data_IF_382814580052
#
_entry.id   IF_382814580052
#
_cell.length_a   1.000
_cell.length_b   1.000
_cell.length_c   1.000
_cell.angle_alpha   90.00
_cell.angle_beta   90.00
_cell.angle_gamma   90.00
#
_symmetry.space_group_name_H-M   'P 1'
#
loop_
_entity.id
_entity.type
_entity.pdbx_description
1 polymer ?
#
# COMPACT_ATOMS: atom_id res chain seq x y z
N UNK A 1 2.18 -33.37 14.50
CA UNK A 1 2.49 -34.39 15.66
C UNK A 1 0.77 -34.52 16.06
N UNK A 2 0.43 -35.45 16.98
CA UNK A 2 -0.93 -35.18 17.92
C UNK A 2 -0.74 -34.39 18.76
N UNK A 3 -1.28 -32.79 19.28
CA UNK A 3 -1.20 -32.10 20.00
C UNK A 3 -1.71 -32.61 21.46
N UNK A 4 -1.40 -31.97 22.60
CA UNK A 4 -1.71 -32.82 24.21
C UNK A 4 -2.74 -32.92 24.48
N UNK A 5 -4.25 -32.18 23.51
CA UNK A 5 -5.49 -32.33 23.81
C UNK A 5 -6.11 -33.36 22.23
N UNK A 6 -5.31 -33.37 20.95
CA UNK A 6 -5.85 -33.87 20.05
C UNK A 6 -6.48 -33.20 19.23
N UNK A 7 -6.61 -31.91 19.71
CA UNK A 7 -7.74 -31.00 19.22
C UNK A 7 -7.43 -31.08 17.55
N UNK A 8 -6.10 -31.17 17.41
CA UNK A 8 -5.76 -30.94 15.50
C UNK A 8 -6.24 -32.43 15.01
N UNK A 9 -6.26 -32.94 15.49
CA UNK A 9 -6.65 -34.63 14.59
C UNK A 9 -8.51 -34.31 14.61
N UNK A 10 -8.67 -33.79 15.67
CA UNK A 10 -10.56 -33.56 15.77
C UNK A 10 -10.84 -32.47 14.64
N UNK A 11 -10.17 -31.31 14.77
CA UNK A 11 -10.29 -30.48 13.73
C UNK A 11 -10.25 -30.89 12.02
N UNK A 12 -9.01 -31.99 12.00
CA UNK A 12 -8.81 -32.83 10.57
C UNK A 12 -10.21 -33.51 10.26
N UNK A 13 -10.31 -34.28 11.03
CA UNK A 13 -11.80 -35.26 11.26
C UNK A 13 -13.16 -34.55 10.84
N UNK A 14 -13.39 -33.30 11.52
CA UNK A 14 -14.42 -32.64 11.27
C UNK A 14 -14.35 -32.09 10.13
N UNK A 15 -13.28 -31.20 9.48
CA UNK A 15 -13.04 -30.78 7.91
C UNK A 15 -13.17 -31.86 7.23
N UNK A 16 -13.03 -33.10 7.18
CA UNK A 16 -13.04 -34.02 6.52
C UNK A 16 -14.49 -34.64 6.01
N UNK A 17 -15.62 -33.92 7.00
CA UNK A 17 -17.14 -34.09 6.78
C UNK A 17 -17.67 -33.53 5.80
N UNK A 18 -16.68 -31.80 5.41
CA UNK A 18 -17.28 -31.77 4.43
C UNK A 18 -16.63 -31.07 3.21
N UNK A 19 -15.05 -31.57 3.59
CA UNK A 19 -14.25 -31.98 1.85
C UNK A 19 -13.47 -32.90 1.97
N UNK A 20 -13.07 -33.26 0.92
CA UNK A 20 -11.86 -34.02 0.89
C UNK A 20 -10.14 -33.68 1.32
N UNK A 21 -9.86 -34.29 2.23
CA UNK A 21 -8.61 -33.81 3.14
C UNK A 21 -8.19 -34.78 3.04
N UNK A 22 -6.42 -34.56 2.58
CA UNK A 22 -5.54 -35.01 2.68
C UNK A 22 -4.25 -34.76 3.08
N UNK A 23 -3.70 -35.57 4.56
CA UNK A 23 -3.11 -35.74 5.54
C UNK A 23 -1.91 -36.27 5.15
N UNK A 24 -1.03 -35.12 5.52
CA UNK A 24 0.95 -35.52 4.51
C UNK A 24 1.91 -35.15 5.76
N UNK A 25 2.67 -35.55 6.13
CA UNK A 25 4.10 -35.29 6.27
C UNK A 25 4.94 -33.79 5.97
N UNK A 26 5.43 -32.87 5.96
CA UNK A 26 5.92 -31.80 6.06
C UNK A 26 6.88 -31.66 4.46
N UNK A 27 7.77 -32.87 4.72
CA UNK A 27 8.40 -32.96 3.56
C UNK A 27 7.53 -33.84 1.98
N UNK A 28 6.53 -33.81 2.36
CA UNK A 28 5.64 -34.31 1.32
C UNK A 28 4.77 -32.82 0.45
N UNK A 29 4.46 -32.16 1.53
CA UNK A 29 4.09 -30.81 1.28
C UNK A 29 5.07 -30.20 0.14
N UNK A 30 6.73 -30.08 0.62
CA UNK A 30 7.51 -29.40 0.13
C UNK A 30 7.94 -29.77 -1.21
N UNK A 31 7.75 -31.73 -1.10
CA UNK A 31 8.00 -32.36 -2.61
C UNK A 31 7.11 -32.09 -3.25
N UNK A 32 5.77 -32.63 -3.12
CA UNK A 32 4.77 -32.52 -4.13
C UNK A 32 3.28 -31.48 -4.08
N UNK A 33 3.06 -31.17 -2.89
CA UNK A 33 1.71 -30.04 -2.90
C UNK A 33 1.90 -29.05 -2.82
N UNK A 34 2.98 -28.23 -2.64
CA UNK A 34 3.09 -26.53 -2.66
C UNK A 34 2.54 -26.09 -4.50
N UNK A 35 2.17 -26.69 -5.39
CA UNK A 35 1.39 -26.68 -6.29
C UNK A 35 -0.31 -26.30 -6.10
N UNK A 36 -0.66 -26.87 -4.56
CA UNK A 36 -2.08 -27.36 -4.69
C UNK A 36 -2.87 -26.31 -4.57
N UNK A 37 -3.81 -25.36 -4.94
CA UNK A 37 -4.44 -24.37 -4.49
C UNK A 37 -4.97 -24.07 -3.16
N UNK A 38 -5.37 -24.65 -2.55
CA UNK A 38 -5.51 -24.78 -0.89
C UNK A 38 -4.76 -25.66 -0.12
N UNK A 39 -4.22 -25.39 0.93
CA UNK A 39 -3.18 -25.39 1.58
C UNK A 39 -3.65 -25.68 3.31
N UNK A 40 -3.68 -26.15 4.49
CA UNK A 40 -4.12 -25.83 5.86
C UNK A 40 -2.77 -26.50 6.56
N UNK A 41 -2.43 -25.02 7.52
CA UNK A 41 -1.48 -25.68 8.31
C UNK A 41 -1.73 -25.71 9.70
N UNK A 42 -1.36 -26.26 10.87
CA UNK A 42 -1.85 -26.32 12.16
C UNK A 42 -0.66 -26.59 12.84
N UNK A 43 -0.43 -25.60 13.60
CA UNK A 43 0.93 -25.62 14.37
C UNK A 43 2.22 -24.20 14.56
N UNK A 44 2.05 -23.85 16.06
CA UNK A 44 2.82 -22.72 16.51
C UNK A 44 4.15 -22.24 16.10
N UNK A 45 4.58 -21.62 15.09
CA UNK A 45 5.65 -21.08 14.44
C UNK A 45 6.89 -21.46 15.55
N UNK A 46 7.81 -22.02 15.04
CA UNK A 46 9.21 -22.56 15.63
C UNK A 46 10.41 -22.41 14.98
N UNK A 47 11.06 -21.53 14.97
CA UNK A 47 12.08 -21.24 14.04
C UNK A 47 13.44 -22.57 14.08
N UNK A 48 13.43 -22.84 14.87
CA UNK A 48 14.20 -24.56 15.25
C UNK A 48 13.43 -25.85 15.02
N UNK A 49 12.31 -25.74 14.97
CA UNK A 49 11.69 -27.04 14.29
C UNK A 49 12.04 -27.18 12.56
N UNK A 50 12.10 -28.57 12.59
CA UNK A 50 11.91 -29.36 11.20
C UNK A 50 10.08 -29.46 11.06
N UNK A 51 9.98 -29.39 11.88
CA UNK A 51 7.28 -30.26 11.28
C UNK A 51 7.58 -28.86 10.95
N UNK A 52 5.87 -28.72 10.52
CA UNK A 52 4.98 -28.33 10.21
C UNK A 52 5.11 -26.96 11.62
N UNK A 53 5.64 -26.66 12.29
CA UNK A 53 6.20 -25.80 13.17
C UNK A 53 7.07 -24.68 12.80
N UNK A 54 8.09 -25.26 11.74
CA UNK A 54 8.87 -24.74 10.79
C UNK A 54 8.78 -23.83 9.69
N UNK A 55 8.17 -24.60 9.15
CA UNK A 55 6.88 -24.34 7.63
C UNK A 55 6.54 -23.20 8.12
N UNK A 56 5.57 -23.07 9.14
CA UNK A 56 4.68 -21.95 9.52
C UNK A 56 5.41 -20.59 10.00
N UNK A 57 6.58 -21.02 10.36
CA UNK A 57 7.49 -19.74 10.89
C UNK A 57 8.31 -18.89 9.73
N UNK A 58 9.00 -20.16 8.72
CA UNK A 58 9.32 -19.40 7.62
C UNK A 58 8.23 -18.90 6.72
N UNK A 59 6.75 -19.13 6.72
CA UNK A 59 6.11 -18.51 6.20
C UNK A 59 5.38 -17.35 6.56
N UNK A 60 5.41 -17.04 7.83
CA UNK A 60 5.72 -15.74 8.38
C UNK A 60 6.37 -14.42 8.70
N UNK A 61 7.84 -15.35 8.63
CA UNK A 61 8.84 -14.56 8.97
C UNK A 61 9.08 -13.25 8.75
N UNK A 62 8.43 -12.42 7.40
CA UNK A 62 8.15 -11.54 6.87
C UNK A 62 7.21 -10.59 7.04
N UNK A 63 6.32 -10.82 8.47
CA UNK A 63 4.84 -10.70 8.45
C UNK A 63 5.08 -9.87 10.20
N UNK A 64 5.44 -9.39 10.78
CA UNK A 64 5.99 -8.79 11.69
C UNK A 64 5.21 -9.18 12.53
N UNK A 65 4.49 -8.06 13.45
CA UNK A 65 3.09 -8.57 14.32
C UNK A 65 2.27 -9.97 14.04
N UNK A 66 2.26 -10.28 12.94
CA UNK A 66 1.00 -11.45 12.99
C UNK A 66 2.21 -12.53 13.15
N UNK A 67 3.68 -12.45 13.15
CA UNK A 67 4.43 -13.65 13.50
C UNK A 67 4.54 -13.76 14.73
N UNK A 68 4.71 -12.85 15.42
CA UNK A 68 4.87 -12.69 17.08
C UNK A 68 3.33 -12.64 17.85
N UNK A 69 2.21 -12.43 17.59
CA UNK A 69 0.98 -12.87 17.81
C UNK A 69 0.90 -14.60 17.95
N UNK A 70 0.90 -15.12 16.34
CA UNK A 70 1.05 -16.44 16.55
C UNK A 70 2.26 -17.45 17.06
N UNK A 71 3.20 -16.62 17.48
CA UNK A 71 4.10 -17.13 18.30
C UNK A 71 3.75 -17.90 19.77
N UNK A 72 2.98 -16.74 20.16
CA UNK A 72 2.41 -16.50 21.94
C UNK A 72 2.03 -17.83 22.40
N UNK A 73 2.23 -18.27 23.78
CA UNK A 73 1.74 -19.54 24.33
C UNK A 73 -0.30 -19.33 24.11
N UNK A 74 -0.74 -20.49 24.16
CA UNK A 74 -1.96 -20.54 23.69
C UNK A 74 -2.72 -19.75 22.20
N UNK A 75 -1.93 -19.21 21.75
CA UNK A 75 -2.07 -18.40 20.90
C UNK A 75 -3.57 -19.24 19.73
N UNK A 76 -4.44 -18.21 19.57
CA UNK A 76 -5.51 -18.84 19.11
C UNK A 76 -5.78 -18.60 17.12
N UNK A 77 -4.20 -18.08 16.67
CA UNK A 77 -4.42 -16.95 15.73
C UNK A 77 -4.57 -17.51 14.23
N UNK A 78 -4.79 -16.79 13.58
CA UNK A 78 -5.43 -17.66 11.68
C UNK A 78 -4.47 -16.58 11.30
N UNK A 79 -3.54 -17.08 10.15
CA UNK A 79 -3.35 -16.04 9.06
C UNK A 79 -3.58 -16.91 7.67
N UNK A 80 -2.93 -15.73 6.53
CA UNK A 80 -3.39 -16.67 5.13
C UNK A 80 -2.60 -15.84 4.34
N UNK A 81 -1.65 -16.88 3.77
CA UNK A 81 -0.91 -16.13 2.91
C UNK A 81 -1.44 -16.70 1.42
N UNK A 82 -1.73 -15.91 0.31
CA UNK A 82 -2.32 -16.21 -0.78
C UNK A 82 -0.82 -16.21 -1.76
N UNK A 83 -1.30 -17.11 -2.67
CA UNK A 83 -0.07 -16.86 -4.08
C UNK A 83 1.41 -17.30 -3.55
N UNK A 84 1.47 -17.80 -2.68
CA UNK A 84 2.63 -17.71 -1.85
C UNK A 84 4.03 -18.65 -2.69
N UNK A 85 3.78 -20.30 -3.27
CA UNK A 85 4.20 -21.17 -4.37
C UNK A 85 3.45 -20.68 -5.40
N UNK A 86 2.42 -20.90 -5.73
CA UNK A 86 1.38 -20.90 -6.79
C UNK A 86 0.69 -19.91 -7.31
N UNK A 87 -0.14 -19.62 -8.24
CA UNK A 87 -1.25 -18.41 -8.05
C UNK A 87 -2.34 -19.47 -9.22
N UNK A 88 -3.91 -19.31 -8.68
CA UNK A 88 -4.23 -18.97 -6.99
C UNK A 88 -3.48 -19.99 -6.30
N UNK A 89 -3.21 -19.69 -5.10
CA UNK A 89 -3.32 -20.41 -3.90
C UNK A 89 -3.71 -19.60 -2.69
N UNK A 90 -4.48 -20.70 -1.80
CA UNK A 90 -4.73 -19.78 -0.81
C UNK A 90 -3.82 -21.05 0.58
N UNK A 91 -3.44 -20.27 1.21
CA UNK A 91 -2.33 -21.41 2.40
C UNK A 91 -3.08 -20.82 4.14
N UNK A 92 -3.73 -21.35 4.11
CA UNK A 92 -4.57 -21.27 6.10
C UNK A 92 -3.37 -21.64 6.77
N UNK A 93 -3.28 -20.77 7.97
CA UNK A 93 -1.93 -21.27 9.33
C UNK A 93 -2.86 -20.78 10.43
N UNK A 94 -2.73 -22.04 11.42
CA UNK A 94 -3.48 -21.93 12.52
C UNK A 94 -2.81 -21.83 13.19
N UNK A 95 -1.72 -21.27 14.65
CA UNK A 95 -1.01 -21.85 15.52
C UNK A 95 -1.29 -22.81 16.26
N UNK A 96 -2.68 -22.72 16.36
CA UNK A 96 -3.99 -23.73 17.87
C UNK A 96 -5.14 -24.00 16.52
N UNK A 97 -5.46 -25.60 16.67
CA UNK A 97 -6.83 -25.44 16.25
C UNK A 97 -7.84 -26.58 16.83
N UNK A 98 -9.15 -25.84 16.59
CA UNK A 98 -10.14 -26.32 17.71
C UNK A 98 -11.16 -26.86 16.51
N UNK A 99 -11.88 -27.65 16.65
CA UNK A 99 -12.83 -28.57 15.66
C UNK A 99 -13.59 -27.66 15.09
N UNK A 100 -14.25 -26.57 16.17
CA UNK A 100 -15.00 -25.19 15.63
C UNK A 100 -14.78 -24.38 14.51
N UNK A 101 -13.38 -23.69 14.63
CA UNK A 101 -12.33 -23.74 13.30
C UNK A 101 -12.55 -23.69 11.67
N UNK A 102 -13.28 -24.93 11.89
CA UNK A 102 -13.44 -25.93 10.20
C UNK A 102 -14.14 -24.81 9.30
N UNK A 103 -15.38 -24.21 9.64
CA UNK A 103 -16.12 -23.20 9.21
C UNK A 103 -15.08 -22.01 8.76
N UNK A 104 -14.74 -21.45 9.78
CA UNK A 104 -13.58 -20.51 9.29
C UNK A 104 -12.68 -20.80 8.20
N UNK A 105 -12.01 -21.66 7.99
CA UNK A 105 -10.97 -22.52 7.46
C UNK A 105 -11.63 -22.77 6.38
N UNK A 106 -12.53 -23.12 6.19
CA UNK A 106 -13.60 -23.21 4.87
C UNK A 106 -14.30 -21.96 4.29
N UNK A 107 -14.78 -21.24 4.84
CA UNK A 107 -15.08 -19.85 4.42
C UNK A 107 -13.70 -18.91 3.90
N UNK A 108 -12.86 -19.56 4.75
CA UNK A 108 -11.74 -18.11 4.12
C UNK A 108 -10.88 -19.17 2.87
N UNK A 109 -10.98 -20.51 2.76
CA UNK A 109 -10.40 -21.60 1.80
C UNK A 109 -11.40 -20.83 0.10
N UNK A 110 -12.86 -21.19 0.46
CA UNK A 110 -13.93 -21.51 -0.88
C UNK A 110 -14.54 -19.89 -0.96
N UNK A 111 -14.35 -18.77 -0.28
CA UNK A 111 -14.73 -17.53 -0.48
C UNK A 111 -14.71 -16.99 -1.79
N UNK A 112 -12.81 -16.67 -1.56
CA UNK A 112 -12.75 -16.10 -3.00
C UNK A 112 -11.47 -16.35 -3.28
N UNK A 113 -10.86 -16.76 -4.70
CA UNK A 113 -9.63 -16.97 -5.37
C UNK A 113 -8.98 -15.38 -5.44
N UNK A 114 -7.72 -15.84 -4.70
CA UNK A 114 -6.72 -14.71 -4.85
C UNK A 114 -5.63 -14.72 -5.94
N UNK A 115 -5.11 -14.22 -6.50
CA UNK A 115 -4.32 -13.65 -7.54
C UNK A 115 -3.37 -12.58 -7.02
N UNK A 116 -1.89 -12.97 -6.41
CA UNK A 116 -0.96 -12.30 -6.64
C UNK A 116 0.46 -12.32 -7.35
N UNK A 117 0.57 -10.82 -8.03
CA UNK A 117 1.40 -11.13 -8.63
C UNK A 117 2.25 -9.64 -8.37
N UNK A 118 3.31 -9.31 -8.83
CA UNK A 118 4.59 -8.07 -8.42
C UNK A 118 3.77 -6.76 -8.07
N UNK A 119 2.92 -6.45 -9.24
CA UNK A 119 1.97 -5.59 -10.03
C UNK A 119 0.71 -5.71 -10.14
N UNK A 120 0.04 -6.84 -9.44
CA UNK A 120 -1.05 -7.36 -10.08
C UNK A 120 -2.05 -7.81 -9.14
N UNK A 121 -3.04 -7.77 -8.83
CA UNK A 121 -3.99 -8.85 -7.52
C UNK A 121 -5.39 -8.89 -8.00
N UNK A 122 -5.35 -9.96 -8.05
CA UNK A 122 -7.20 -10.47 -9.03
C UNK A 122 -7.89 -10.92 -7.52
N UNK A 123 -9.12 -10.64 -6.91
CA UNK A 123 -9.81 -11.28 -6.31
C UNK A 123 -10.96 -11.74 -6.83
N UNK A 124 -11.16 -12.66 -7.04
CA UNK A 124 -12.97 -13.41 -7.51
C UNK A 124 -13.44 -13.90 -6.52
N UNK A 125 -14.81 -13.13 -5.82
CA UNK A 125 -15.57 -13.80 -4.42
C UNK A 125 -16.51 -14.78 -5.63
N UNK A 126 -16.18 -16.07 -5.05
CA UNK A 126 -16.80 -17.82 -5.34
C UNK A 126 -18.23 -17.67 -5.08
N UNK A 127 -18.89 -17.12 -3.76
CA UNK A 127 -20.34 -17.65 -3.00
C UNK A 127 -20.87 -16.18 -2.72
N UNK A 128 -22.20 -16.18 -3.26
CA UNK A 128 -22.97 -14.95 -3.00
C UNK A 128 -23.27 -15.10 -1.43
N UNK A 129 -23.21 -14.33 -1.03
CA UNK A 129 -23.64 -14.18 0.54
C UNK A 129 -25.16 -14.61 0.40
N UNK A 130 -25.99 -15.56 0.97
CA UNK A 130 -27.47 -15.79 1.12
C UNK A 130 -27.77 -15.09 1.93
N UNK A 131 -28.57 -13.56 1.74
CA UNK A 131 -28.89 -12.68 2.88
C UNK A 131 -30.45 -12.87 2.00
N UNK A 132 -31.27 -13.26 2.45
CA UNK A 132 -32.63 -13.13 2.34
C UNK A 132 -33.57 -11.75 2.66
N UNK A 133 -32.85 -10.86 2.40
CA UNK A 133 -33.53 -8.98 2.27
C UNK A 133 -32.87 -8.20 1.41
N UNK A 134 -33.07 -7.78 0.38
CA UNK A 134 -32.72 -6.99 -0.44
C UNK A 134 -32.38 -5.36 -0.23
N UNK A 135 -32.98 -5.23 1.49
CA UNK A 135 -32.21 -3.68 1.96
C UNK A 135 -31.04 -3.80 2.65
N UNK A 136 -30.01 -4.73 2.86
CA UNK A 136 -28.59 -4.37 3.08
C UNK A 136 -28.03 -4.38 2.43
N UNK A 137 -26.92 -3.23 2.75
CA UNK A 137 -25.02 -3.11 2.43
C UNK A 137 -24.39 -4.27 2.79
N UNK A 138 -23.55 -4.49 1.57
CA UNK A 138 -22.75 -5.51 2.07
C UNK A 138 -21.23 -5.21 1.75
N UNK A 139 -20.84 -4.74 3.09
CA UNK A 139 -19.33 -4.72 3.10
C UNK A 139 -18.38 -6.01 3.10
N UNK A 140 -17.07 -6.09 2.38
CA UNK A 140 -16.21 -6.02 2.77
C UNK A 140 -14.65 -5.56 2.86
N UNK A 141 -13.53 -6.36 3.52
CA UNK A 141 -12.20 -5.55 3.17
C UNK A 141 -11.75 -6.55 2.70
N UNK A 142 -10.17 -6.05 2.09
CA UNK A 142 -9.04 -6.28 0.82
C UNK A 142 -7.78 -5.42 1.84
N UNK A 143 -7.78 -6.37 3.31
CA UNK A 143 -6.61 -5.97 4.12
C UNK A 143 -5.54 -7.44 4.68
N UNK A 144 -4.97 -8.06 3.15
CA UNK A 144 -4.41 -9.35 3.72
C UNK A 144 -2.97 -9.01 3.61
N UNK A 145 -2.14 -10.24 4.16
CA UNK A 145 -0.94 -10.01 3.97
C UNK A 145 0.15 -9.50 2.47
N UNK A 146 -0.40 -10.67 1.84
CA UNK A 146 0.08 -11.11 0.64
C UNK A 146 -0.62 -9.31 -0.54
N UNK A 147 -1.46 -8.95 -0.39
CA UNK A 147 -1.97 -7.88 -0.87
C UNK A 147 -1.72 -7.07 -0.93
N UNK A 148 -1.84 -6.16 0.76
CA UNK A 148 -0.78 -5.29 1.04
C UNK A 148 0.42 -4.88 0.80
N UNK A 149 1.59 -6.27 0.70
CA UNK A 149 2.82 -5.91 0.33
C UNK A 149 2.73 -6.02 -0.91
N UNK A 150 1.85 -6.41 -2.10
CA UNK A 150 1.86 -6.19 -3.83
C UNK A 150 1.66 -5.04 -4.00
N UNK A 151 0.36 -4.30 -3.43
CA UNK A 151 0.00 -2.99 -3.72
C UNK A 151 0.16 -1.82 -2.81
N UNK A 152 0.65 -2.26 -1.56
CA UNK A 152 0.84 -0.94 -0.92
C UNK A 152 -0.55 -0.34 -0.19
N UNK A 153 -1.25 -1.52 -0.08
CA UNK A 153 -2.88 -0.53 -0.43
C UNK A 153 -3.82 -1.66 1.30
N UNK A 154 -4.88 -0.91 1.48
CA UNK A 154 -5.86 -1.51 2.31
C UNK A 154 -7.56 -0.74 1.56
N UNK A 155 -7.68 -1.94 1.30
CA UNK A 155 -9.40 -1.33 0.93
C UNK A 155 -10.46 -2.06 1.23
N UNK A 156 -11.89 -1.03 1.41
CA UNK A 156 -12.61 -1.36 2.25
C UNK A 156 -13.79 -0.85 1.35
N UNK A 157 -14.99 -2.02 0.86
CA UNK A 157 -15.47 -1.37 -0.14
C UNK A 157 -17.22 -2.16 0.67
N UNK A 158 -17.99 -1.21 0.00
CA UNK A 158 -19.54 -1.34 0.42
C UNK A 158 -20.00 -1.45 -0.89
N UNK A 159 -21.16 -2.57 -1.19
CA UNK A 159 -22.01 -2.89 -2.34
C UNK A 159 -23.10 -2.59 -1.73
N UNK A 160 -24.35 -2.01 -2.40
CA UNK A 160 -25.57 -2.19 -2.96
C UNK A 160 -25.75 -3.26 -3.28
N UNK A 161 -26.88 -4.52 -2.72
CA UNK A 161 -27.56 -5.69 -3.87
C UNK A 161 -26.62 -6.75 -3.64
N UNK A 162 -26.89 -7.46 -3.79
CA UNK A 162 -26.03 -9.34 -3.93
C UNK A 162 -25.44 -9.07 -5.00
N UNK A 163 -24.02 -8.97 -5.52
CA UNK A 163 -23.35 -9.67 -6.20
C UNK A 163 -21.86 -10.16 -6.30
N UNK A 164 -21.60 -10.97 -7.38
CA UNK A 164 -20.24 -11.49 -7.10
C UNK A 164 -19.18 -10.81 -7.69
N UNK A 165 -18.52 -9.63 -6.38
CA UNK A 165 -17.45 -9.05 -7.06
C UNK A 165 -16.41 -9.57 -7.60
N UNK A 166 -15.50 -8.69 -8.41
CA UNK A 166 -14.52 -8.92 -8.94
C UNK A 166 -13.25 -8.16 -9.34
N UNK A 167 -12.77 -8.32 -8.37
CA UNK A 167 -11.58 -7.08 -7.96
C UNK A 167 -10.60 -7.00 -8.71
N UNK A 168 -10.21 -5.73 -9.83
CA UNK A 168 -8.76 -6.20 -9.71
C UNK A 168 -7.91 -4.36 -9.30
N UNK A 169 -6.62 -4.81 -9.15
CA UNK A 169 -5.40 -3.95 -8.49
C UNK A 169 -4.73 -3.75 -9.22
N UNK A 170 -4.46 -3.01 -9.80
CA UNK A 170 -2.82 -3.14 -10.26
C UNK A 170 -1.65 -1.40 -10.25
N UNK A 171 -0.59 -2.34 -9.72
CA UNK A 171 0.28 -0.95 -9.27
C UNK A 171 0.88 -0.49 -10.60
N UNK A 172 0.94 0.45 -10.89
CA UNK A 172 2.45 1.02 -12.06
C UNK A 172 3.33 1.73 -11.09
N UNK A 173 4.75 1.99 -11.72
CA UNK A 173 5.84 3.37 -11.58
C UNK A 173 5.36 4.01 -12.95
N UNK A 174 6.57 4.57 -12.81
CA UNK A 174 7.23 5.49 -13.65
C UNK A 174 7.39 5.17 -15.17
N UNK A 175 7.64 3.88 -15.37
CA UNK A 175 8.00 3.04 -16.69
C UNK A 175 7.20 2.16 -16.88
N UNK A 176 6.15 1.98 -16.44
CA UNK A 176 4.70 1.08 -16.39
C UNK A 176 3.82 1.49 -16.82
N UNK A 177 3.39 2.79 -15.72
CA UNK A 177 2.46 3.46 -16.17
C UNK A 177 1.83 4.12 -17.55
N UNK A 178 0.43 3.53 -18.16
CA UNK A 178 0.21 3.77 -19.41
C UNK A 178 -0.41 5.40 -19.43
N UNK A 179 -0.52 6.62 -18.43
CA UNK A 179 -0.42 7.16 -18.55
C UNK A 179 0.31 8.29 -17.15
N UNK A 180 1.65 9.04 -17.54
CA UNK A 180 2.77 9.37 -16.28
C UNK A 180 1.69 10.72 -15.72
N UNK A 181 2.02 10.74 -14.56
CA UNK A 181 1.78 12.47 -13.73
C UNK A 181 2.80 13.55 -13.97
N UNK A 182 2.40 13.94 -14.98
CA UNK A 182 3.16 15.88 -15.33
C UNK A 182 2.54 16.73 -15.19
N UNK A 183 3.36 18.12 -15.48
CA UNK A 183 2.88 18.87 -15.71
C UNK A 183 1.66 19.15 -16.67
N UNK A 184 2.38 18.62 -17.86
CA UNK A 184 1.91 18.71 -19.42
C UNK A 184 0.48 18.57 -19.23
N UNK A 185 0.14 17.37 -18.21
CA UNK A 185 -1.19 16.91 -18.29
C UNK A 185 -2.19 16.48 -16.63
N UNK A 186 -1.80 17.47 -15.94
CA UNK A 186 -3.04 18.24 -15.05
C UNK A 186 -1.79 17.86 -13.53
N UNK A 187 -0.03 17.43 -13.41
CA UNK A 187 -0.18 18.59 -11.96
C UNK A 187 0.30 19.49 -11.42
N UNK A 188 -0.06 19.85 -10.63
CA UNK A 188 0.05 21.21 -10.19
C UNK A 188 1.23 21.42 -10.17
N UNK A 189 1.88 23.08 -10.46
CA UNK A 189 2.99 23.94 -10.08
C UNK A 189 3.16 23.33 -9.03
N UNK A 190 4.48 23.40 -9.13
CA UNK A 190 5.78 23.13 -7.69
C UNK A 190 5.58 21.90 -7.37
N UNK A 191 4.47 20.84 -7.22
CA UNK A 191 4.31 19.55 -7.36
C UNK A 191 5.45 18.34 -8.29
N UNK A 192 5.30 17.50 -7.53
CA UNK A 192 6.12 15.96 -8.03
C UNK A 192 5.68 14.78 -7.93
N UNK A 193 5.39 14.24 -8.93
CA UNK A 193 5.03 12.63 -8.36
C UNK A 193 5.73 12.28 -7.59
N UNK A 194 5.30 10.92 -7.07
CA UNK A 194 6.56 9.85 -6.43
C UNK A 194 6.07 8.83 -7.54
N UNK A 195 6.03 9.07 -8.74
CA UNK A 195 5.32 7.53 -9.42
C UNK A 195 4.95 6.62 -9.00
N UNK A 196 3.74 6.94 -8.20
CA UNK A 196 2.69 5.05 -7.60
C UNK A 196 1.70 5.37 -7.97
N UNK A 197 1.32 4.78 -8.94
CA UNK A 197 -0.15 4.68 -9.55
C UNK A 197 -0.95 3.48 -9.09
N UNK A 198 -1.95 3.31 -9.01
CA UNK A 198 -3.05 2.20 -8.76
C UNK A 198 -3.81 2.30 -9.37
N UNK A 199 -4.11 1.38 -10.50
CA UNK A 199 -5.49 1.31 -10.84
C UNK A 199 -6.40 0.27 -10.11
N UNK A 200 -7.93 0.35 -10.02
CA UNK A 200 -8.78 -0.01 -9.48
C UNK A 200 -10.33 -0.62 -9.92
N UNK A 201 -10.24 -1.21 -10.46
CA UNK A 201 -11.22 -1.96 -11.62
C UNK A 201 -12.26 -3.14 -10.58
N UNK A 202 -13.20 -3.04 -10.40
CA UNK A 202 -14.79 -3.24 -9.93
C UNK A 202 -15.40 -3.73 -11.34
N UNK A 203 -15.56 -5.41 -10.88
CA UNK A 203 -16.50 -5.32 -11.98
C UNK A 203 -17.10 -6.74 -11.00
N UNK A 204 -18.72 -6.99 -11.46
CA UNK A 204 -19.64 -7.78 -11.06
C UNK A 204 -19.72 -8.86 -11.93
N UNK A 205 -19.93 -10.50 -11.37
CA UNK A 205 -20.11 -11.40 -12.28
C UNK A 205 -21.32 -12.17 -12.10
N UNK A 206 -22.29 -13.00 -12.86
CA UNK A 206 -23.71 -13.09 -12.49
C UNK A 206 -24.51 -12.38 -13.43
N UNK A 207 -26.06 -13.12 -12.80
CA UNK A 207 -26.92 -12.36 -13.16
C UNK A 207 -27.66 -11.21 -12.39
N UNK A 208 -26.87 -10.71 -10.94
CA UNK A 208 -27.29 -9.53 -10.35
C UNK A 208 -26.26 -8.30 -10.38
N UNK A 209 -27.22 -7.21 -10.16
CA UNK A 209 -26.16 -6.21 -10.85
C UNK A 209 -26.32 -5.29 -9.43
N UNK A 210 -24.60 -5.75 -9.37
CA UNK A 210 -24.26 -5.03 -7.69
C UNK A 210 -24.35 -3.95 -8.25
N UNK A 211 -23.86 -2.71 -7.44
CA UNK A 211 -23.39 -1.12 -7.16
C UNK A 211 -22.84 -1.16 -6.36
N UNK A 212 -21.69 0.04 -6.62
CA UNK A 212 -20.46 0.32 -5.74
C UNK A 212 -21.53 1.26 -5.06
N UNK A 213 -21.22 1.33 -3.76
CA UNK A 213 -22.27 2.37 -2.17
C UNK A 213 -20.87 3.74 -1.95
N UNK A 214 -19.86 2.68 -1.47
CA UNK A 214 -18.39 3.56 -1.31
C UNK A 214 -17.43 2.45 -1.36
N UNK A 215 -16.43 3.30 -1.72
CA UNK A 215 -14.96 2.42 -1.02
C UNK A 215 -13.98 2.89 -0.51
N UNK A 216 -13.75 3.15 0.67
CA UNK A 216 -12.66 3.40 1.28
C UNK A 216 -10.84 2.56 1.05
N UNK A 217 -10.30 3.81 0.29
CA UNK A 217 -9.06 2.99 0.11
C UNK A 217 -7.92 3.98 1.08
N UNK A 218 -7.04 3.34 0.92
CA UNK A 218 -5.71 3.30 2.35
C UNK A 218 -4.58 3.22 1.65
N UNK A 219 -3.87 4.40 0.50
CA UNK A 219 -2.47 4.12 0.19
C UNK A 219 -1.51 4.60 0.86
N UNK A 220 -0.75 3.57 1.30
CA UNK A 220 0.87 3.69 2.03
C UNK A 220 1.90 3.86 0.68
N UNK A 221 2.60 4.61 1.69
CA UNK A 221 4.05 5.65 1.38
C UNK A 221 5.21 4.85 2.35
N UNK A 222 6.42 4.60 1.38
CA UNK A 222 7.07 4.38 2.07
C UNK A 222 8.38 5.54 2.71
N UNK A 223 8.91 5.70 3.63
CA UNK A 223 9.90 7.00 3.99
C UNK A 223 11.58 6.91 2.27
N UNK A 224 11.36 6.26 2.07
CA UNK A 224 12.31 5.83 0.58
C UNK A 224 11.44 6.57 -0.53
N UNK A 225 10.05 6.59 -0.47
CA UNK A 225 9.50 7.43 -1.46
C UNK A 225 9.54 8.74 -1.65
N UNK A 226 9.58 9.29 -0.22
CA UNK A 226 9.78 10.84 0.06
C UNK A 226 11.35 11.45 -0.20
N UNK A 227 12.17 10.57 0.12
CA UNK A 227 13.85 10.81 0.07
C UNK A 227 14.26 10.45 -1.74
N UNK A 228 14.06 11.91 -1.97
CA UNK A 228 14.55 12.15 -3.66
C UNK A 228 15.99 12.25 -3.52
N UNK A 229 17.08 12.49 -3.17
CA UNK A 229 17.88 12.89 -3.28
C UNK A 229 18.96 11.34 -2.85
N UNK A 230 18.26 11.22 -1.77
CA UNK A 230 19.09 9.43 -1.47
C UNK A 230 19.51 9.32 -0.63
N UNK A 231 19.92 10.53 0.73
CA UNK A 231 20.50 11.40 1.33
C UNK A 231 20.25 10.13 2.78
N UNK A 232 18.98 9.56 2.75
CA UNK A 232 18.45 8.57 3.84
C UNK A 232 17.94 10.09 4.72
N UNK A 233 17.71 10.78 4.46
CA UNK A 233 17.30 12.44 5.61
C UNK A 233 16.28 13.14 4.62
N UNK A 234 15.07 12.92 5.29
CA UNK A 234 14.19 14.49 4.83
C UNK A 234 14.64 15.40 4.95
N UNK A 235 14.94 16.34 3.51
CA UNK A 235 15.34 18.20 3.79
C UNK A 235 15.20 18.59 2.64
N UNK A 236 16.03 19.44 2.10
CA UNK A 236 15.79 20.23 0.98
C UNK A 236 15.95 19.56 -0.23
N UNK A 237 14.99 19.48 -1.30
CA UNK A 237 14.64 19.10 -2.67
C UNK A 237 13.95 17.58 -2.28
N UNK A 238 13.64 16.83 -0.83
CA UNK A 238 12.87 16.04 -1.17
C UNK A 238 11.39 16.47 -1.03
N UNK A 239 10.49 15.07 -0.67
CA UNK A 239 9.07 15.80 -1.13
C UNK A 239 8.64 15.68 0.18
N UNK A 240 7.56 17.09 0.64
CA UNK A 240 7.32 17.21 1.28
C UNK A 240 6.11 16.48 2.22
N UNK A 241 6.11 15.96 3.15
CA UNK A 241 5.14 14.71 3.06
C UNK A 241 3.69 15.60 3.84
N UNK A 242 3.95 16.99 4.16
CA UNK A 242 2.69 17.19 4.68
C UNK A 242 1.58 17.52 3.57
N UNK A 243 2.16 17.69 2.39
CA UNK A 243 1.39 18.42 0.72
C UNK A 243 1.01 17.46 -0.11
N UNK A 244 1.31 15.70 0.44
CA UNK A 244 1.16 14.53 -0.48
C UNK A 244 -0.28 14.77 -0.29
N UNK A 245 -0.73 14.50 -1.87
CA UNK A 245 -1.90 14.20 -2.67
C UNK A 245 -2.65 12.99 -3.36
N UNK A 246 -3.91 12.84 -3.72
CA UNK A 246 -4.18 11.94 -5.04
C UNK A 246 -4.33 12.97 -5.94
N UNK A 247 -4.00 12.03 -7.31
CA UNK A 247 -4.64 12.76 -8.56
C UNK A 247 -5.69 11.65 -9.17
N UNK A 248 -6.62 11.62 -9.65
CA UNK A 248 -7.28 10.65 -10.65
C UNK A 248 -7.25 10.76 -11.96
N UNK A 249 -7.11 9.80 -13.03
CA UNK A 249 -7.29 10.44 -14.22
C UNK A 249 -8.65 10.01 -14.68
N UNK A 250 -8.68 11.39 -15.34
CA UNK A 250 -10.10 11.62 -16.26
C UNK A 250 -9.59 11.07 -17.68
N UNK A 251 -10.33 9.86 -18.29
CA UNK A 251 -10.16 9.43 -19.53
C UNK A 251 -10.95 10.02 -19.95
N UNK A 252 -12.01 10.92 -19.78
CA UNK A 252 -12.40 11.66 -21.00
C UNK A 252 -11.88 13.16 -21.36
N UNK A 253 -11.49 13.75 -20.32
CA UNK A 253 -9.99 14.70 -21.00
C UNK A 253 -8.66 13.97 -20.88
N UNK A 254 -8.50 13.11 -20.85
CA UNK A 254 -7.34 12.37 -21.12
C UNK A 254 -6.04 13.17 -19.91
N UNK A 255 -6.88 13.69 -19.12
CA UNK A 255 -5.76 14.01 -17.82
C UNK A 255 -5.89 13.97 -16.59
N UNK A 256 -5.03 14.31 -15.79
CA UNK A 256 -5.08 14.01 -14.53
C UNK A 256 -5.53 15.16 -13.56
N UNK A 257 -6.54 14.74 -13.07
CA UNK A 257 -6.46 15.64 -11.61
C UNK A 257 -6.68 15.84 -10.60
N UNK A 258 -6.68 16.44 -9.63
CA UNK A 258 -6.10 16.27 -8.62
C UNK A 258 -7.34 16.00 -7.45
N UNK A 259 -7.97 15.33 -6.70
CA UNK A 259 -8.80 14.76 -5.90
C UNK A 259 -8.92 15.70 -5.09
N UNK A 260 -10.37 16.31 -4.94
CA UNK A 260 -11.16 17.10 -3.89
C UNK A 260 -12.31 16.65 -3.84
N UNK A 261 -12.22 16.96 -2.36
CA UNK A 261 -14.30 16.67 -1.98
C UNK A 261 -15.14 17.89 -2.56
N UNK A 262 -14.77 18.38 -3.43
CA UNK A 262 -15.63 19.29 -4.77
C UNK A 262 -16.33 18.25 -5.62
N UNK A 263 -15.72 17.91 -6.03
CA UNK A 263 -15.87 16.30 -6.83
C UNK A 263 -17.08 15.18 -6.34
N UNK A 264 -18.25 15.01 -6.70
CA UNK A 264 -19.73 14.67 -6.52
C UNK A 264 -19.36 13.31 -5.96
N UNK A 265 -18.05 12.73 -6.77
CA UNK A 265 -18.11 11.02 -6.08
C UNK A 265 -17.00 10.67 -4.99
N UNK A 266 -16.69 11.96 -4.41
CA UNK A 266 -15.69 12.02 -3.38
C UNK A 266 -16.42 12.11 -2.41
N UNK A 267 -16.60 11.56 -1.17
CA UNK A 267 -17.15 11.94 -0.38
C UNK A 267 -16.04 12.12 1.00
N UNK A 268 -15.21 11.99 1.10
CA UNK A 268 -14.06 12.24 2.00
C UNK A 268 -12.17 12.00 1.77
N UNK A 269 -11.82 12.84 1.91
CA UNK A 269 -10.44 12.46 1.85
C UNK A 269 -9.12 13.17 3.12
N UNK A 270 -7.71 12.32 3.17
CA UNK A 270 -7.13 12.79 4.38
C UNK A 270 -5.73 12.30 4.02
N UNK A 271 -5.15 12.99 5.17
CA UNK A 271 -3.57 12.48 4.95
C UNK A 271 -2.77 11.86 6.35
N UNK A 272 -2.54 11.13 6.43
CA UNK A 272 -1.99 10.46 7.76
C UNK A 272 -0.41 10.10 7.37
N UNK A 273 0.41 10.96 8.70
CA UNK A 273 1.47 10.82 8.54
C UNK A 273 2.53 10.58 9.43
N UNK A 274 1.49 9.55 9.86
CA UNK A 274 2.36 8.50 11.26
C UNK A 274 2.57 7.45 10.65
N UNK A 275 3.80 7.42 11.00
CA UNK A 275 4.56 5.89 11.02
C UNK A 275 3.60 4.61 11.08
N UNK A 276 3.74 3.72 10.58
CA UNK A 276 2.95 2.68 11.08
C UNK A 276 4.03 1.08 10.32
N UNK A 277 3.68 0.37 10.91
CA UNK A 277 4.51 -1.19 10.71
C UNK A 277 2.88 -2.19 10.47
N UNK A 278 2.91 -2.78 9.03
CA UNK A 278 1.90 -3.86 8.55
C UNK A 278 2.65 -4.55 7.85
N UNK A 279 2.67 -5.95 8.86
CA UNK A 279 2.63 -7.21 8.02
C UNK A 279 4.25 -6.96 7.74
N UNK A 280 4.86 -6.79 8.61
CA UNK A 280 6.33 -6.68 8.37
C UNK A 280 7.22 -5.36 7.61
N UNK A 281 5.91 -4.67 7.16
CA UNK A 281 6.47 -3.60 5.74
C UNK A 281 6.23 -2.32 6.94
N UNK A 282 7.48 -1.60 6.93
CA UNK A 282 7.40 0.10 7.16
C UNK A 282 6.80 0.99 6.35
N UNK A 283 5.76 2.02 6.97
CA UNK A 283 5.49 2.91 6.42
C UNK A 283 5.72 4.10 6.91
N UNK A 284 5.68 5.03 6.04
CA UNK A 284 6.05 7.00 6.75
C UNK A 284 4.31 7.16 7.19
N UNK A 285 3.36 6.99 6.29
CA UNK A 285 2.00 7.37 6.38
C UNK A 285 1.23 6.71 4.96
N UNK A 286 -0.03 7.37 5.34
CA UNK A 286 -0.62 6.98 3.66
C UNK A 286 -1.92 7.92 3.13
N UNK A 287 -2.30 8.46 2.23
CA UNK A 287 -3.14 9.17 1.86
C UNK A 287 -4.35 8.40 1.83
N UNK A 288 -5.45 8.66 2.52
CA UNK A 288 -7.05 7.84 2.44
C UNK A 288 -7.97 8.44 1.98
N UNK A 289 -8.43 7.81 1.25
CA UNK A 289 -10.04 8.56 -0.02
C UNK A 289 -10.91 7.45 0.49
N UNK A 290 -12.26 8.31 0.87
CA UNK A 290 -14.22 7.69 0.48
C UNK A 290 -14.39 7.69 -0.70
N UNK A 291 -14.59 7.12 -2.05
CA UNK A 291 -15.34 7.58 -3.00
C UNK A 291 -16.74 6.77 -3.03
N UNK A 292 -17.85 7.18 -4.21
CA UNK A 292 -18.77 6.05 -4.75
C UNK A 292 -18.11 5.39 -5.65
N UNK A 293 -16.66 5.98 -6.68
CA UNK A 293 -16.18 5.62 -8.27
C UNK A 293 -15.04 4.93 -8.06
N UNK A 294 -14.70 3.87 -8.31
CA UNK A 294 -13.17 3.42 -8.33
C UNK A 294 -12.38 4.17 -9.73
N UNK A 295 -11.26 4.16 -9.66
CA UNK A 295 -10.74 4.74 -10.56
C UNK A 295 -8.93 4.64 -11.04
N UNK A 296 -8.41 5.39 -11.74
CA UNK A 296 -6.70 5.28 -11.67
C UNK A 296 -5.75 6.24 -11.08
N UNK A 297 -5.45 6.28 -9.95
CA UNK A 297 -4.87 6.58 -8.95
C UNK A 297 -3.27 7.12 -9.15
N UNK A 298 -3.09 8.75 -8.31
CA UNK A 298 -1.51 8.84 -8.47
C UNK A 298 -1.09 9.60 -7.41
N UNK A 299 0.03 9.34 -6.89
CA UNK A 299 0.23 9.91 -5.82
C UNK A 299 1.38 11.46 -6.10
N UNK A 300 1.31 12.42 -5.81
CA UNK A 300 2.26 13.59 -5.74
C UNK A 300 2.10 14.20 -4.27
N UNK A 301 3.04 15.24 -4.19
CA UNK A 301 3.13 16.62 -3.27
C UNK A 301 4.66 17.60 -3.94
N UNK A 302 4.47 19.06 -3.26
CA UNK A 302 5.10 19.86 -2.93
C UNK A 302 7.11 19.21 -3.13
N UNK A 303 7.85 19.58 -2.94
CA UNK A 303 9.19 19.71 -2.95
C UNK A 303 9.71 20.90 -1.81
N UNK A 304 10.08 20.16 -0.59
CA UNK A 304 10.92 20.91 0.89
C UNK A 304 11.49 22.00 -0.36
N UNK A 305 11.40 22.86 -0.26
CA UNK A 305 12.18 24.35 -1.28
C UNK A 305 12.67 25.17 0.16
N UNK A 306 13.66 25.99 0.05
CA UNK A 306 14.00 26.99 0.95
C UNK A 306 13.04 27.91 0.38
N UNK A 307 11.96 28.43 0.90
CA UNK A 307 11.34 29.69 1.04
C UNK A 307 12.62 31.20 1.08
N UNK A 308 13.07 31.42 0.28
CA UNK A 308 13.94 32.90 -0.26
C UNK A 308 13.08 34.08 0.28
N UNK A 309 12.47 34.28 1.40
CA UNK A 309 11.43 35.05 1.21
C UNK A 309 12.03 36.31 0.92
N UNK A 310 10.84 36.77 0.05
CA UNK A 310 10.87 38.53 -0.91
C UNK A 310 11.93 39.53 -0.28
N UNK A 311 11.61 39.50 1.11
CA UNK A 311 13.23 40.72 2.26
C UNK A 311 14.20 39.99 2.09
N UNK A 312 14.63 38.47 2.01
CA UNK A 312 16.02 38.16 2.09
C UNK A 312 16.36 38.01 0.48
N UNK A 313 16.02 38.22 -0.34
CA UNK A 313 16.28 38.71 -1.73
C UNK A 313 16.53 40.03 -2.27
N UNK A 314 15.65 40.78 -2.20
CA UNK A 314 15.87 42.11 -1.35
C UNK A 314 17.14 42.56 -0.78
N UNK A 315 17.20 42.24 0.21
CA UNK A 315 18.77 42.53 1.32
C UNK A 315 19.20 41.73 0.56
N UNK A 316 19.99 40.79 0.04
CA UNK A 316 20.82 40.65 -1.17
C UNK A 316 20.61 40.81 -2.21
N UNK A 317 19.91 41.96 -2.88
CA UNK A 317 19.95 42.94 -3.82
C UNK A 317 20.25 44.00 -3.47
N UNK A 318 20.32 44.51 -2.35
CA UNK A 318 20.73 45.47 -1.40
C UNK A 318 21.96 45.68 -1.51
N UNK A 319 22.82 44.44 -0.78
CA UNK A 319 23.93 44.53 -0.35
C UNK A 319 24.74 44.61 -1.36
N UNK A 320 24.20 43.96 -3.16
CA UNK A 320 25.10 43.81 -3.89
C UNK A 320 25.36 45.11 -4.47
N UNK A 321 24.31 45.89 -5.00
CA UNK A 321 23.93 47.11 -5.08
C UNK A 321 24.91 48.11 -4.29
N UNK A 322 25.04 47.91 -2.92
CA UNK A 322 25.32 48.89 -1.97
C UNK A 322 26.68 48.54 -1.76
N UNK A 323 27.30 47.31 -2.10
CA UNK A 323 28.47 46.85 -2.45
C UNK A 323 29.52 47.38 -3.85
N UNK A 324 28.68 47.56 -5.33
CA UNK A 324 29.03 48.10 -6.21
C UNK A 324 29.16 49.62 -6.03
N UNK A 325 28.24 49.88 -5.47
CA UNK A 325 28.16 51.71 -5.44
C UNK A 325 29.64 51.83 -4.25
N UNK A 326 30.02 51.15 -2.99
CA UNK A 326 31.08 51.53 -2.48
C UNK A 326 32.34 51.30 -3.09
N UNK A 327 32.22 49.96 -4.11
CA UNK A 327 33.61 49.75 -4.99
C UNK A 327 33.81 50.84 -6.01
N UNK A 328 32.60 51.32 -6.44
CA UNK A 328 32.94 52.87 -7.24
C UNK A 328 33.55 53.82 -6.72
N UNK A 329 33.05 54.13 -5.56
CA UNK A 329 33.19 55.71 -4.89
C UNK A 329 34.41 55.25 -4.83
N UNK A 330 34.64 54.29 -3.76
CA UNK A 330 36.51 54.07 -4.13
C UNK A 330 37.53 53.86 -4.70
N UNK A 331 37.00 53.30 -6.12
CA UNK A 331 38.05 53.50 -7.55
C UNK A 331 37.93 54.51 -7.93
N UNK A 332 36.62 55.42 -8.14
CA UNK A 332 36.85 56.75 -8.71
C UNK A 332 37.77 57.68 -7.69
N UNK A 333 37.84 57.96 -5.92
CA UNK A 333 38.63 58.37 -5.25
C UNK A 333 39.86 58.10 -5.00
N UNK A 334 40.40 56.59 -5.48
CA UNK A 334 41.43 56.08 -5.78
C UNK A 334 42.22 56.92 -7.12
N UNK A 335 41.62 56.83 -7.77
CA UNK A 335 41.57 57.19 -9.29
C UNK A 335 42.23 58.72 -9.38
N UNK A 336 41.22 59.70 -8.40
CA UNK A 336 41.64 61.07 -7.82
C UNK A 336 42.65 61.63 -7.38
N UNK A 337 43.79 60.79 -6.51
CA UNK A 337 44.37 60.96 -5.81
C UNK A 337 45.56 62.20 -6.64
N UNK A 338 45.71 63.32 -6.46
CA UNK A 338 46.32 64.40 -7.00
C UNK A 338 47.84 63.74 -7.42
N UNK A 339 48.26 63.93 -9.04
CA UNK A 339 49.56 64.10 -8.76
C UNK A 339 50.96 65.36 -8.37
N UNK A 340 50.26 65.36 -7.20
CA UNK A 340 51.36 66.20 -6.47
C UNK A 340 52.67 65.78 -5.81
N UNK A 341 53.04 64.64 -6.07
CA UNK A 341 54.44 64.08 -5.62
C UNK A 341 55.63 63.97 -7.30
N UNK A 342 55.24 63.77 -8.11
CA UNK A 342 56.25 64.41 -9.35
C UNK A 342 56.87 65.45 -9.16
N UNK A 343 56.97 66.37 -8.49
CA UNK A 343 57.40 67.79 -8.63
C UNK A 343 58.23 68.42 -7.81
N UNK A 344 58.76 66.98 -6.91
CA UNK A 344 60.12 67.50 -5.88
C UNK A 344 61.68 66.67 -6.53
N UNK A 345 61.89 66.58 -7.51
CA UNK A 345 63.33 66.43 -8.04
C UNK A 345 63.80 67.79 -9.16
#
# INVERSE_FOLDING_TARGET
DPDEYNNTLSFAQELQRYVNVTIVPVEEIMGKYVQYPYIVLVGRPDPESDTVAGLTYSLLADTGTVLEAMMEPDSHEIATRYGYWANPQTIVILSEAYSTDVFTVLQILRWRNVTVLPDYVLIEYQTQIANDMAAYTYTFNVNEIDVLKATDMILSITLGGLALPRLLIHRYDATTSPYLLTSDNGLAEGEVSLDKYLEITLTFTGTTVGTLQSALLQIYYRPLELDFDGDACIGLGDLNESTLCLYWYDEQSASWMRLSEDLDWVLDIGLNTTDVQLYGESYAGFIWVRVTHLSFFALAGELIVNEVTYPDLMLTIVLLCGGGLFALVFTYRWMKKPEKEKQKK
#
